data_IF_939804485651
#
_entry.id   IF_939804485651
#
_cell.length_a   1.000
_cell.length_b   1.000
_cell.length_c   1.000
_cell.angle_alpha   90.00
_cell.angle_beta   90.00
_cell.angle_gamma   90.00
#
_symmetry.space_group_name_H-M   'P 1'
#
loop_
_entity.id
_entity.type
_entity.pdbx_description
1 polymer ?
#
# COMPACT_ATOMS: atom_id res chain seq x y z
N UNK A 1 60.78 -3.23 40.70
CA UNK A 1 59.53 -3.46 39.71
C UNK A 1 58.71 -3.48 39.14
N UNK A 2 59.21 -4.28 38.10
CA UNK A 2 58.53 -3.27 36.75
C UNK A 2 57.17 -3.81 36.71
N UNK A 3 56.16 -2.94 35.68
CA UNK A 3 55.03 -2.98 35.55
C UNK A 3 54.63 -3.90 34.37
N UNK A 4 54.86 -4.90 34.38
CA UNK A 4 54.20 -5.79 33.20
C UNK A 4 52.69 -5.67 32.57
N UNK A 5 52.77 -4.41 31.81
CA UNK A 5 51.77 -4.01 30.77
C UNK A 5 51.20 -5.41 30.27
N UNK A 6 50.38 -5.68 30.22
CA UNK A 6 49.32 -6.50 29.65
C UNK A 6 48.99 -6.43 28.54
N UNK A 7 49.73 -6.30 27.42
CA UNK A 7 49.28 -5.85 25.82
C UNK A 7 48.41 -6.63 25.72
N UNK A 8 47.37 -6.65 24.73
CA UNK A 8 46.26 -6.85 24.38
C UNK A 8 46.37 -8.13 23.52
N UNK A 9 46.61 -9.72 23.19
CA UNK A 9 46.47 -10.61 22.39
C UNK A 9 45.34 -10.23 21.40
N UNK A 10 46.03 -9.52 20.14
CA UNK A 10 45.33 -9.36 19.63
C UNK A 10 45.09 -10.50 18.34
N UNK A 11 43.96 -11.67 18.28
CA UNK A 11 43.60 -11.98 17.35
C UNK A 11 43.52 -11.56 15.68
N UNK A 12 43.68 -12.50 14.92
CA UNK A 12 43.67 -11.68 13.45
C UNK A 12 42.46 -12.86 13.14
N UNK A 13 40.82 -12.37 13.11
CA UNK A 13 39.34 -13.07 12.66
C UNK A 13 39.47 -13.33 11.25
N UNK A 14 40.34 -12.47 10.47
CA UNK A 14 40.30 -12.75 8.81
C UNK A 14 41.27 -13.84 8.16
N UNK A 15 42.24 -14.46 9.31
CA UNK A 15 42.92 -15.09 9.13
C UNK A 15 42.52 -16.66 9.65
N UNK A 16 41.38 -17.20 10.07
CA UNK A 16 40.82 -18.10 10.39
C UNK A 16 40.61 -18.62 9.45
N UNK A 17 40.58 -20.06 9.05
CA UNK A 17 40.10 -21.54 8.06
C UNK A 17 38.25 -20.79 7.89
N UNK A 18 37.90 -20.95 6.76
CA UNK A 18 36.72 -20.74 6.60
C UNK A 18 35.64 -21.24 7.41
N UNK A 19 35.63 -22.51 8.09
CA UNK A 19 35.15 -22.98 8.82
C UNK A 19 34.20 -22.43 9.75
N UNK A 20 35.93 -21.98 10.66
CA UNK A 20 35.65 -21.36 12.19
C UNK A 20 35.37 -19.92 11.29
N UNK A 21 35.39 -19.35 10.03
CA UNK A 21 35.03 -18.19 9.90
C UNK A 21 32.99 -18.22 9.55
N UNK A 22 33.02 -19.23 9.25
CA UNK A 22 31.51 -19.80 9.21
C UNK A 22 30.48 -19.97 10.38
N UNK A 23 31.25 -20.57 11.43
CA UNK A 23 30.51 -20.54 12.74
C UNK A 23 30.73 -19.46 13.41
N UNK A 24 31.38 -18.59 13.09
CA UNK A 24 31.55 -17.28 13.55
C UNK A 24 30.14 -16.28 13.32
N UNK A 25 30.33 -16.37 12.03
CA UNK A 25 29.45 -15.64 11.04
C UNK A 25 27.82 -15.86 11.45
N UNK A 26 27.56 -17.09 11.69
CA UNK A 26 26.32 -17.98 11.93
C UNK A 26 25.18 -17.44 12.75
N UNK A 27 26.28 -16.85 14.20
CA UNK A 27 25.91 -16.22 15.51
C UNK A 27 25.89 -14.53 15.15
N UNK A 28 26.21 -14.09 13.80
CA UNK A 28 25.79 -12.57 13.45
C UNK A 28 24.60 -12.10 13.26
N UNK A 29 23.94 -10.94 13.46
CA UNK A 29 22.73 -10.45 13.08
C UNK A 29 23.11 -9.70 11.97
N UNK A 30 22.06 -9.49 11.31
CA UNK A 30 21.87 -9.00 10.24
C UNK A 30 22.66 -7.29 10.26
N UNK A 31 22.91 -6.91 11.39
CA UNK A 31 23.33 -5.65 11.63
C UNK A 31 24.99 -5.82 11.80
N UNK A 32 25.40 -6.88 11.93
CA UNK A 32 26.81 -6.93 12.74
C UNK A 32 27.38 -7.39 10.87
N UNK A 33 26.63 -8.21 10.34
CA UNK A 33 26.76 -8.50 8.99
C UNK A 33 26.68 -7.40 8.06
N UNK A 34 26.02 -6.46 8.07
CA UNK A 34 26.11 -5.05 7.18
C UNK A 34 27.04 -4.60 7.86
N UNK A 35 27.41 -4.53 8.77
CA UNK A 35 29.00 -3.90 9.21
C UNK A 35 30.63 -4.29 9.00
N UNK A 36 30.36 -5.34 9.39
CA UNK A 36 31.56 -6.24 8.77
C UNK A 36 31.68 -6.21 7.40
N UNK A 37 30.48 -6.22 6.64
CA UNK A 37 30.69 -6.34 4.86
C UNK A 37 31.12 -4.53 4.64
N UNK A 38 31.36 -3.55 5.70
CA UNK A 38 32.01 -2.58 5.71
C UNK A 38 33.21 -1.89 5.53
N UNK A 39 34.07 -3.41 6.27
CA UNK A 39 35.58 -3.21 6.81
C UNK A 39 36.49 -2.99 5.98
N UNK A 40 36.33 -4.01 4.82
CA UNK A 40 37.00 -4.34 3.54
C UNK A 40 36.44 -4.87 2.41
N UNK A 41 36.86 -4.65 1.25
CA UNK A 41 36.91 -5.77 -0.14
C UNK A 41 36.42 -7.47 0.55
N UNK A 42 37.62 -7.72 1.62
CA UNK A 42 37.89 -9.03 1.75
C UNK A 42 36.16 -9.39 2.05
N UNK A 43 36.05 -8.77 3.54
CA UNK A 43 34.83 -8.98 4.34
C UNK A 43 33.63 -8.14 3.54
N UNK A 44 33.20 -7.79 2.89
CA UNK A 44 32.48 -7.95 1.79
C UNK A 44 31.99 -8.70 1.27
N UNK A 45 33.08 -8.94 0.30
CA UNK A 45 33.05 -10.58 -0.22
C UNK A 45 32.10 -11.89 0.66
N UNK A 46 32.71 -12.21 1.82
CA UNK A 46 32.44 -12.65 3.42
C UNK A 46 31.01 -12.94 3.77
N UNK A 47 30.81 -11.28 3.80
CA UNK A 47 29.89 -10.85 4.33
C UNK A 47 28.71 -11.43 3.53
N UNK A 48 28.23 -11.24 2.15
CA UNK A 48 27.83 -11.56 1.12
C UNK A 48 27.81 -13.38 0.95
N UNK A 49 28.93 -14.27 1.79
CA UNK A 49 28.87 -15.37 1.51
C UNK A 49 27.85 -16.24 2.95
N UNK A 50 28.69 -15.16 3.76
CA UNK A 50 27.36 -15.35 5.58
C UNK A 50 25.84 -15.01 5.60
N UNK A 51 25.95 -13.91 5.00
CA UNK A 51 24.07 -13.52 4.78
C UNK A 51 23.26 -14.39 4.46
N UNK A 52 21.99 -14.34 4.93
CA UNK A 52 21.06 -14.87 4.78
C UNK A 52 20.31 -13.69 3.67
N UNK A 53 19.45 -14.87 2.24
CA UNK A 53 18.72 -13.73 1.66
C UNK A 53 17.72 -13.54 2.51
N UNK A 54 17.30 -12.30 2.16
CA UNK A 54 16.27 -11.04 2.58
C UNK A 54 14.99 -11.66 2.07
N UNK A 55 13.78 -11.41 2.35
CA UNK A 55 12.45 -12.29 1.62
C UNK A 55 12.09 -10.79 0.95
N UNK A 56 11.86 -9.58 1.54
CA UNK A 56 12.28 -8.09 1.01
C UNK A 56 13.00 -7.08 1.45
N UNK A 57 13.31 -5.93 1.11
CA UNK A 57 14.18 -4.91 2.11
C UNK A 57 13.15 -3.58 2.09
N UNK A 58 12.76 -3.08 3.04
CA UNK A 58 11.82 -1.30 2.84
C UNK A 58 13.05 -0.37 2.99
N UNK A 59 12.63 0.63 1.98
CA UNK A 59 12.91 1.85 2.33
C UNK A 59 11.95 2.54 2.70
N UNK A 60 11.85 3.09 4.14
CA UNK A 60 10.76 3.51 4.56
C UNK A 60 11.41 4.98 5.01
N UNK A 61 10.39 5.83 5.11
CA UNK A 61 10.70 7.34 5.52
C UNK A 61 10.89 7.49 7.04
N UNK A 62 11.46 8.93 7.37
CA UNK A 62 12.51 9.71 6.61
C UNK A 62 13.71 8.95 5.80
N UNK A 63 14.36 8.16 6.53
CA UNK A 63 15.57 7.31 6.49
C UNK A 63 16.09 5.80 6.92
N UNK A 64 14.99 5.32 6.66
CA UNK A 64 15.20 4.07 6.97
C UNK A 64 14.99 2.86 6.03
N UNK A 65 16.30 1.76 6.50
CA UNK A 65 16.17 0.28 5.35
C UNK A 65 15.81 -0.35 6.53
N UNK A 66 14.70 -1.33 5.86
CA UNK A 66 14.50 -2.41 6.74
C UNK A 66 14.68 -3.71 5.82
N UNK A 67 15.19 -4.88 6.73
CA UNK A 67 15.70 -6.39 5.83
C UNK A 67 14.59 -7.02 7.20
N UNK A 68 13.69 -7.64 5.93
CA UNK A 68 12.80 -8.86 6.25
C UNK A 68 12.81 -9.62 6.04
N UNK A 69 12.82 -10.99 6.99
CA UNK A 69 12.55 -12.25 6.73
C UNK A 69 11.65 -12.89 7.30
N UNK A 70 10.59 -12.33 7.24
CA UNK A 70 9.41 -12.92 7.39
C UNK A 70 8.82 -13.36 9.21
N UNK A 71 9.51 -14.44 9.26
CA UNK A 71 9.22 -14.89 10.72
C UNK A 71 10.59 -15.01 11.39
N UNK A 72 11.67 -14.84 11.17
CA UNK A 72 12.70 -14.58 11.60
C UNK A 72 13.19 -13.30 12.27
N UNK A 73 12.41 -12.39 12.26
CA UNK A 73 12.71 -10.55 12.65
C UNK A 73 13.07 -9.76 11.97
N UNK A 74 12.62 -8.35 11.91
CA UNK A 74 13.23 -7.90 11.12
C UNK A 74 14.03 -6.63 11.38
N UNK A 75 15.63 -6.11 10.69
CA UNK A 75 15.87 -5.50 10.98
C UNK A 75 16.31 -4.05 10.49
N UNK A 76 16.11 -3.15 11.11
CA UNK A 76 15.84 -1.71 10.69
C UNK A 76 17.60 -0.91 11.11
N UNK A 77 18.09 -0.07 9.93
CA UNK A 77 19.39 0.62 9.54
C UNK A 77 18.73 1.92 9.15
N UNK A 78 19.12 3.00 10.10
CA UNK A 78 18.46 4.68 10.07
C UNK A 78 19.60 5.42 9.96
N UNK A 79 19.90 6.17 9.60
CA UNK A 79 20.72 7.26 9.36
C UNK A 79 19.95 8.76 9.60
N UNK A 80 20.34 8.96 10.82
CA UNK A 80 19.89 10.26 11.74
C UNK A 80 20.89 11.29 11.56
N UNK A 81 19.64 12.10 11.28
CA UNK A 81 20.11 13.68 11.34
C UNK A 81 20.94 14.43 12.83
N UNK A 82 20.04 13.77 13.37
CA UNK A 82 20.26 14.29 14.96
C UNK A 82 21.53 13.75 15.66
N UNK A 83 22.87 14.73 15.64
CA UNK A 83 24.13 14.06 16.30
C UNK A 83 23.77 13.19 17.61
N UNK A 84 24.46 12.07 18.08
CA UNK A 84 24.34 11.34 19.30
C UNK A 84 25.27 10.32 18.44
N UNK A 85 25.64 9.50 19.57
CA UNK A 85 26.35 8.19 19.83
C UNK A 85 25.39 7.06 18.88
N UNK A 86 26.17 6.11 18.23
CA UNK A 86 25.31 4.97 17.49
C UNK A 86 24.70 4.23 18.43
N UNK A 87 23.35 4.12 18.06
CA UNK A 87 22.28 3.40 19.16
C UNK A 87 21.86 2.08 18.68
N UNK A 88 21.75 1.49 19.47
CA UNK A 88 21.17 0.37 19.78
C UNK A 88 19.79 -0.20 20.15
N UNK A 89 18.43 -0.39 19.43
CA UNK A 89 17.63 -0.39 20.05
C UNK A 89 16.54 -1.01 19.62
N UNK A 90 15.55 -1.38 20.36
CA UNK A 90 14.56 -2.24 20.26
C UNK A 90 12.83 -1.69 20.16
N UNK A 91 12.29 -1.65 19.03
CA UNK A 91 11.17 -0.48 19.00
C UNK A 91 10.28 -1.55 19.85
N UNK A 92 9.73 -0.74 20.93
CA UNK A 92 8.94 -1.68 21.76
C UNK A 92 7.41 -1.70 21.09
N UNK A 93 6.98 -1.12 20.13
CA UNK A 93 5.73 -1.58 19.42
C UNK A 93 6.34 -2.76 18.70
N UNK A 94 7.11 -3.18 18.04
CA UNK A 94 7.00 -3.99 17.04
C UNK A 94 7.88 -5.12 17.55
N UNK A 95 8.89 -5.21 18.70
CA UNK A 95 10.00 -5.13 18.79
C UNK A 95 10.92 -5.76 18.03
N UNK A 96 11.10 -4.56 16.72
CA UNK A 96 12.03 -4.78 15.45
C UNK A 96 13.68 -3.75 16.78
N UNK A 97 15.05 -4.55 16.22
CA UNK A 97 15.80 -4.01 16.50
C UNK A 97 16.27 -2.94 15.49
N UNK A 98 16.41 -2.51 15.56
CA UNK A 98 17.07 -0.29 15.01
C UNK A 98 18.37 -0.32 15.32
N UNK A 99 19.18 0.09 14.63
CA UNK A 99 20.37 0.40 14.46
C UNK A 99 20.42 1.99 14.18
N UNK A 100 20.41 3.20 14.74
CA UNK A 100 20.59 4.60 14.26
C UNK A 100 21.74 4.96 14.61
N UNK A 101 22.88 5.85 13.48
CA UNK A 101 23.98 6.43 13.80
C UNK A 101 23.71 7.70 13.41
N UNK A 102 24.68 8.72 13.29
CA UNK A 102 24.53 9.95 12.57
C UNK A 102 25.27 9.98 11.42
N UNK A 103 24.34 11.25 10.08
CA UNK A 103 24.62 11.38 9.00
C UNK A 103 24.41 12.64 8.70
N UNK A 104 25.59 13.60 8.30
CA UNK A 104 25.16 15.02 7.76
C UNK A 104 23.98 15.17 6.54
N UNK A 105 23.78 14.06 5.78
CA UNK A 105 23.08 13.45 4.74
C UNK A 105 22.52 12.29 4.63
N UNK A 106 21.56 12.63 5.70
CA UNK A 106 20.73 11.26 5.99
C UNK A 106 20.19 10.26 4.42
N UNK A 107 19.08 11.27 3.53
CA UNK A 107 19.02 10.71 2.68
C UNK A 107 19.85 9.94 1.81
N UNK A 108 20.48 10.98 1.56
CA UNK A 108 21.86 9.84 0.58
C UNK A 108 22.67 8.92 1.63
N UNK A 109 22.32 9.17 2.39
CA UNK A 109 23.42 7.77 3.23
C UNK A 109 22.17 6.57 3.58
N UNK A 110 21.29 6.68 3.29
CA UNK A 110 19.91 5.45 3.26
C UNK A 110 20.09 4.75 2.18
N UNK A 111 20.03 5.81 1.01
CA UNK A 111 20.27 5.03 -0.48
C UNK A 111 21.56 4.41 -0.84
N UNK A 112 22.80 4.69 0.04
CA UNK A 112 24.12 3.72 0.51
C UNK A 112 23.80 2.77 1.25
N UNK A 113 23.05 2.76 2.31
CA UNK A 113 22.73 1.81 2.91
C UNK A 113 21.60 1.19 2.31
N UNK A 114 20.52 1.05 1.80
CA UNK A 114 20.07 0.19 0.52
C UNK A 114 20.87 -0.48 -0.15
N UNK A 115 21.17 0.71 -1.65
CA UNK A 115 22.51 -0.61 -2.09
C UNK A 115 23.30 -1.58 -1.41
N UNK A 116 23.76 -1.25 -0.28
CA UNK A 116 24.70 -2.70 0.09
C UNK A 116 23.83 -3.41 0.68
N UNK A 117 22.46 -3.00 1.74
CA UNK A 117 21.73 -4.06 1.65
C UNK A 117 20.98 -5.21 0.69
N UNK A 118 20.39 -4.58 -0.48
CA UNK A 118 20.35 -5.55 -1.49
C UNK A 118 21.52 -6.37 -1.77
N UNK A 119 22.68 -5.85 -2.29
CA UNK A 119 23.72 -6.68 -2.32
C UNK A 119 24.25 -7.65 -1.37
N UNK A 120 24.17 -7.40 -0.24
CA UNK A 120 24.55 -8.53 0.48
C UNK A 120 23.75 -9.14 1.44
N UNK A 121 22.69 -9.12 0.99
CA UNK A 121 21.34 -9.54 1.65
C UNK A 121 20.48 -10.75 0.30
N UNK A 122 21.22 -9.97 -0.96
CA UNK A 122 20.80 -11.00 -2.18
C UNK A 122 19.33 -10.89 -2.48
N UNK A 123 18.71 -9.61 -1.79
CA UNK A 123 17.61 -9.12 -2.38
C UNK A 123 16.93 -8.41 -3.48
N UNK A 124 16.67 -8.13 -4.12
CA UNK A 124 16.20 -7.12 -5.33
C UNK A 124 14.89 -6.65 -5.20
N UNK A 125 14.06 -7.23 -4.04
CA UNK A 125 12.57 -6.81 -4.09
C UNK A 125 12.60 -5.36 -2.72
N UNK A 126 12.27 -4.55 -3.17
CA UNK A 126 12.33 -3.05 -2.75
C UNK A 126 10.36 -2.79 -2.44
N UNK A 127 10.02 -2.60 -0.78
CA UNK A 127 8.96 -1.97 -0.73
C UNK A 127 8.96 -0.63 -0.42
N UNK A 128 8.83 0.25 -0.64
CA UNK A 128 8.42 1.91 -0.35
C UNK A 128 7.39 2.12 0.74
N UNK A 129 8.15 2.39 1.50
CA UNK A 129 7.10 3.50 2.94
C UNK A 129 7.29 4.95 2.67
N UNK A 130 6.63 5.41 1.99
CA UNK A 130 6.42 7.11 2.17
C UNK A 130 5.11 7.97 3.03
N UNK A 131 6.07 8.60 3.58
CA UNK A 131 5.24 9.50 4.73
C UNK A 131 5.57 11.19 4.62
N UNK A 132 5.11 11.79 3.86
CA UNK A 132 5.29 13.11 3.69
C UNK A 132 5.06 14.13 4.49
N UNK A 133 4.41 13.49 5.57
CA UNK A 133 4.09 14.61 7.08
C UNK A 133 5.58 14.08 7.99
N UNK A 134 6.49 13.48 7.57
CA UNK A 134 7.77 13.35 8.65
C UNK A 134 8.68 14.96 7.76
N UNK A 135 8.43 15.62 8.97
CA UNK A 135 9.42 17.42 8.99
C UNK A 135 10.64 16.95 8.51
N UNK A 136 10.78 15.30 8.64
CA UNK A 136 12.51 15.22 8.66
C UNK A 136 12.63 15.16 6.98
N UNK A 137 12.25 14.62 6.20
CA UNK A 137 11.96 14.21 4.68
C UNK A 137 11.28 15.52 4.02
N UNK A 138 12.60 15.85 3.18
CA UNK A 138 12.14 17.54 2.44
C UNK A 138 11.69 16.78 0.85
N UNK A 139 11.01 17.70 0.36
CA UNK A 139 10.69 17.60 -1.41
C UNK A 139 12.08 16.64 -1.83
N UNK A 140 13.16 17.33 -2.14
CA UNK A 140 14.35 17.39 -2.78
C UNK A 140 14.78 15.64 -2.31
N UNK A 141 14.82 14.91 -1.11
CA UNK A 141 15.02 13.79 -0.35
C UNK A 141 14.19 12.74 -1.10
N UNK A 142 12.72 13.15 -1.05
CA UNK A 142 11.61 12.50 -2.00
C UNK A 142 11.96 11.96 -3.78
N UNK A 143 12.34 13.36 -4.25
CA UNK A 143 12.73 13.16 -5.47
C UNK A 143 14.28 12.52 -5.81
N UNK A 144 15.07 12.50 -4.91
CA UNK A 144 16.18 11.83 -4.81
C UNK A 144 15.92 9.93 -4.95
N UNK A 145 15.22 10.25 -3.86
CA UNK A 145 14.82 8.33 -4.10
C UNK A 145 13.89 8.11 -5.50
N UNK A 146 12.85 8.72 -5.68
CA UNK A 146 12.49 8.26 -7.15
C UNK A 146 13.82 8.64 -8.36
N UNK A 147 14.94 9.17 -8.41
CA UNK A 147 15.47 9.27 -9.20
C UNK A 147 16.27 7.48 -9.31
N UNK A 148 16.30 7.59 -8.06
CA UNK A 148 17.37 6.18 -7.88
C UNK A 148 17.00 4.88 -8.31
N UNK A 149 15.38 5.00 -8.08
CA UNK A 149 14.78 3.54 -8.51
C UNK A 149 14.02 3.56 -9.75
N UNK A 150 14.64 4.95 -10.57
CA UNK A 150 14.18 4.95 -12.07
C UNK A 150 15.17 4.67 -12.81
N UNK A 151 16.64 4.42 -12.45
CA UNK A 151 17.88 3.64 -12.76
C UNK A 151 18.10 2.65 -11.88
N UNK A 152 17.78 2.38 -11.30
CA UNK A 152 18.12 0.85 -9.96
C UNK A 152 17.17 -0.12 -10.73
N UNK A 153 18.54 -1.64 -11.18
CA UNK A 153 17.25 -2.81 -11.79
C UNK A 153 16.17 -3.28 -10.66
N UNK A 154 16.28 -3.44 -8.92
CA UNK A 154 15.90 -3.56 -8.42
C UNK A 154 14.31 -3.64 -8.68
N UNK A 155 13.23 -4.65 -8.08
CA UNK A 155 11.57 -3.98 -8.43
C UNK A 155 11.01 -3.44 -6.73
N UNK A 156 10.12 -2.88 -7.83
CA UNK A 156 9.11 -2.61 -6.56
C UNK A 156 7.84 -2.54 -7.21
N UNK A 157 7.51 -3.83 -6.33
CA UNK A 157 6.41 -4.93 -6.63
C UNK A 157 5.22 -3.86 -5.42
N UNK A 158 5.42 -3.12 -4.05
CA UNK A 158 4.58 -2.35 -3.75
C UNK A 158 5.23 -0.85 -3.26
N UNK A 159 4.28 0.07 -3.31
CA UNK A 159 4.31 1.52 -2.51
C UNK A 159 3.40 1.86 -2.08
N UNK A 160 3.53 2.66 -0.87
CA UNK A 160 2.58 3.05 0.50
C UNK A 160 3.15 4.60 0.36
N UNK A 161 1.91 4.98 0.40
CA UNK A 161 2.26 6.80 -0.15
C UNK A 161 0.84 7.12 1.43
N UNK A 162 1.75 7.65 2.76
CA UNK A 162 0.85 8.65 3.51
C UNK A 162 1.31 10.70 3.18
N UNK A 163 0.37 10.91 3.07
CA UNK A 163 0.45 12.68 2.65
C UNK A 163 -0.30 13.27 3.33
N UNK A 164 -0.49 14.69 3.34
CA UNK A 164 -1.67 15.23 4.10
C UNK A 164 -2.09 16.39 2.87
N UNK A 165 -1.28 16.83 2.36
CA UNK A 165 -2.26 17.79 0.68
C UNK A 165 -1.94 17.00 -0.26
N UNK A 166 -3.27 17.59 -1.07
CA UNK A 166 -3.00 17.31 -2.48
C UNK A 166 -1.57 17.89 -3.89
N UNK A 167 -1.02 18.77 -2.52
CA UNK A 167 0.85 18.66 -3.83
C UNK A 167 1.36 17.46 -3.34
N UNK A 168 1.85 17.07 -2.55
CA UNK A 168 2.07 15.76 -2.08
C UNK A 168 1.45 14.49 -2.75
N UNK A 169 0.64 14.48 -3.03
CA UNK A 169 -0.12 13.44 -4.22
C UNK A 169 0.64 13.70 -5.90
N UNK A 170 0.68 15.08 -5.96
CA UNK A 170 0.93 15.54 -7.15
C UNK A 170 3.02 15.58 -7.41
N UNK A 171 3.04 16.13 -6.61
CA UNK A 171 4.88 15.37 -6.66
C UNK A 171 5.18 14.31 -6.33
N UNK A 172 4.33 13.15 -5.98
CA UNK A 172 4.39 11.51 -6.28
C UNK A 172 4.27 11.42 -7.52
N UNK A 173 3.06 11.83 -8.40
CA UNK A 173 3.00 11.40 -9.43
C UNK A 173 4.16 11.80 -10.43
N UNK A 174 4.11 13.08 -10.61
CA UNK A 174 4.93 14.03 -11.59
C UNK A 174 6.36 13.37 -11.30
N UNK A 175 7.01 12.67 -10.00
CA UNK A 175 8.41 12.23 -9.78
C UNK A 175 8.60 10.74 -9.86
N UNK A 176 7.49 10.15 -9.43
CA UNK A 176 7.58 8.23 -9.50
C UNK A 176 7.45 7.89 -11.00
N UNK A 177 8.49 7.41 -11.38
CA UNK A 177 8.58 6.61 -12.96
C UNK A 177 8.52 5.11 -12.83
N UNK A 178 8.70 4.23 -12.03
CA UNK A 178 8.47 3.28 -11.68
C UNK A 178 7.33 2.37 -11.68
N UNK A 179 7.43 1.42 -12.92
CA UNK A 179 6.13 0.47 -12.96
C UNK A 179 6.07 -0.40 -11.55
N UNK A 180 4.55 -0.41 -10.71
CA UNK A 180 4.66 -1.42 -9.47
C UNK A 180 3.24 -1.88 -9.86
N UNK A 181 3.21 -2.97 -8.79
CA UNK A 181 1.68 -3.60 -8.74
C UNK A 181 1.16 -3.04 -8.05
N UNK A 182 0.85 -2.44 -6.68
CA UNK A 182 -0.01 -1.90 -5.79
C UNK A 182 0.82 -0.11 -5.59
N UNK A 183 -0.01 0.12 -5.29
CA UNK A 183 -0.10 1.68 -4.69
C UNK A 183 -1.14 1.79 -3.48
N UNK A 184 -0.64 1.83 -2.32
CA UNK A 184 -1.43 2.36 -1.23
C UNK A 184 -1.62 3.71 -1.05
N UNK A 185 -2.48 4.56 -1.17
CA UNK A 185 -2.21 6.11 -0.96
C UNK A 185 -3.46 6.10 0.51
N UNK A 186 -2.77 6.67 1.41
CA UNK A 186 -3.51 7.02 2.80
C UNK A 186 -3.17 8.83 2.47
N UNK A 187 -4.13 9.15 2.84
CA UNK A 187 -4.37 10.75 2.63
C UNK A 187 -5.02 11.15 4.30
N UNK A 188 -4.77 11.90 4.91
CA UNK A 188 -4.70 12.63 6.03
C UNK A 188 -5.77 13.34 6.15
N UNK A 189 -6.93 13.52 7.55
CA UNK A 189 -7.22 15.18 7.70
C UNK A 189 -6.98 15.43 8.51
N UNK A 190 -6.96 16.73 8.80
CA UNK A 190 -6.19 17.22 10.11
C UNK A 190 -6.42 17.01 11.42
N UNK A 191 -5.96 16.72 12.45
CA UNK A 191 -6.27 16.00 13.59
C UNK A 191 -7.43 17.20 14.69
N UNK A 192 -8.54 17.30 14.64
CA UNK A 192 -9.21 17.66 15.92
C UNK A 192 -9.30 16.71 17.03
N UNK A 193 -9.64 17.40 17.81
CA UNK A 193 -10.27 16.39 19.29
C UNK A 193 -10.75 15.44 19.13
N UNK A 194 -11.84 15.81 18.15
CA UNK A 194 -13.34 15.11 17.58
C UNK A 194 -12.72 14.10 16.30
N UNK A 195 -13.02 13.08 16.03
CA UNK A 195 -13.05 12.83 14.70
C UNK A 195 -13.28 13.29 13.53
N UNK A 196 -12.59 13.47 12.52
CA UNK A 196 -12.29 14.56 11.57
C UNK A 196 -13.96 15.06 11.27
N UNK A 197 -13.90 16.44 11.54
CA UNK A 197 -15.23 16.93 11.22
C UNK A 197 -14.44 18.32 10.60
N UNK A 198 -13.31 18.25 9.75
CA UNK A 198 -12.60 19.10 9.08
C UNK A 198 -12.78 18.47 7.50
N UNK A 199 -13.96 19.18 6.77
CA UNK A 199 -15.17 19.03 5.62
C UNK A 199 -13.97 19.32 4.86
N UNK A 200 -12.59 19.71 4.35
CA UNK A 200 -11.93 20.55 3.87
C UNK A 200 -11.03 19.56 2.53
N UNK A 201 -11.70 19.87 1.21
CA UNK A 201 -11.91 19.09 0.07
C UNK A 201 -10.02 18.68 -0.46
N UNK A 202 -9.90 17.66 -0.05
CA UNK A 202 -8.28 17.35 -0.85
C UNK A 202 -8.25 18.20 -2.55
N UNK A 203 -7.63 19.33 -2.42
CA UNK A 203 -7.46 19.96 -3.87
C UNK A 203 -6.61 19.45 -4.69
N UNK A 204 -6.82 18.88 -5.50
CA UNK A 204 -6.01 18.38 -6.78
C UNK A 204 -5.69 19.46 -7.89
N UNK A 205 -3.97 19.12 -8.17
CA UNK A 205 -4.55 19.34 -9.93
C UNK A 205 -5.18 19.35 -10.57
N UNK A 206 -5.66 19.77 -11.76
CA UNK A 206 -6.38 19.30 -12.92
C UNK A 206 -5.33 18.26 -13.97
N UNK A 207 -5.71 17.19 -14.65
CA UNK A 207 -4.95 16.58 -15.66
C UNK A 207 -3.31 15.69 -14.84
N UNK A 208 -3.58 15.70 -13.54
CA UNK A 208 -2.64 14.47 -13.32
C UNK A 208 -3.33 12.96 -13.77
N UNK A 209 -2.24 12.32 -14.13
CA UNK A 209 -2.99 10.34 -14.66
C UNK A 209 -1.37 10.11 -14.28
N UNK A 210 -1.69 9.20 -14.14
CA UNK A 210 -0.38 7.67 -14.05
C UNK A 210 -1.19 6.53 -14.00
N UNK A 211 -0.23 5.10 -15.37
CA UNK A 211 -0.45 4.28 -15.20
C UNK A 211 0.58 3.24 -15.09
N UNK A 212 1.21 3.47 -13.84
CA UNK A 212 2.48 2.87 -13.29
C UNK A 212 2.07 1.59 -12.44
N UNK A 213 0.86 1.44 -11.89
CA UNK A 213 0.00 0.75 -10.66
C UNK A 213 -1.18 0.13 -11.55
N UNK A 214 -1.13 -0.89 -11.13
CA UNK A 214 -1.92 -2.19 -12.06
C UNK A 214 -3.30 -2.19 -11.02
N UNK A 215 -2.93 -2.11 -9.54
CA UNK A 215 -3.62 -2.21 -8.53
C UNK A 215 -3.75 -0.35 -7.77
N UNK A 216 -4.51 0.15 -7.43
CA UNK A 216 -4.36 1.14 -6.35
C UNK A 216 -5.54 1.46 -5.41
N UNK A 217 -4.82 0.63 -3.98
CA UNK A 217 -6.03 1.45 -2.83
C UNK A 217 -5.80 2.78 -2.48
N UNK A 218 -6.83 3.57 -2.06
CA UNK A 218 -6.92 4.45 -1.60
C UNK A 218 -7.65 4.79 -0.23
N UNK A 219 -7.19 5.11 0.40
CA UNK A 219 -8.30 5.52 2.13
C UNK A 219 -8.21 6.81 2.26
N UNK A 220 -9.06 7.50 2.20
CA UNK A 220 -9.26 8.85 2.33
C UNK A 220 -9.89 9.51 3.65
N UNK A 221 -9.28 10.52 4.70
CA UNK A 221 -10.15 10.85 5.77
C UNK A 221 -10.75 12.25 5.36
N UNK A 222 -10.38 12.72 3.98
CA UNK A 222 -11.09 13.91 3.59
C UNK A 222 -11.44 13.81 2.22
N UNK A 223 -12.65 14.38 2.02
CA UNK A 223 -13.93 14.17 1.17
C UNK A 223 -12.54 14.35 -0.41
N UNK A 224 -12.86 13.10 -1.31
CA UNK A 224 -11.80 13.65 -2.27
C UNK A 224 -12.84 13.90 -3.54
N UNK A 225 -12.44 14.84 -4.51
CA UNK A 225 -13.50 14.98 -5.94
C UNK A 225 -12.70 13.50 -6.36
N UNK A 226 -14.26 12.94 -7.67
CA UNK A 226 -13.76 11.90 -8.13
C UNK A 226 -12.20 11.71 -9.43
N UNK A 227 -11.89 13.35 -9.35
CA UNK A 227 -10.80 13.41 -10.03
C UNK A 227 -9.52 13.03 -9.30
N UNK A 228 -9.95 12.51 -8.14
CA UNK A 228 -8.82 11.45 -7.26
C UNK A 228 -8.59 10.07 -7.93
N UNK A 229 -9.88 9.36 -8.37
CA UNK A 229 -9.95 7.89 -8.83
C UNK A 229 -9.20 8.36 -10.32
N UNK A 230 -9.34 9.17 -11.28
CA UNK A 230 -8.90 9.41 -12.18
C UNK A 230 -8.18 9.74 -12.76
N UNK A 231 -7.03 9.74 -11.80
CA UNK A 231 -5.92 10.16 -12.14
C UNK A 231 -4.81 8.83 -11.83
N UNK A 232 -5.90 7.50 -12.14
CA UNK A 232 -5.20 5.98 -11.92
C UNK A 232 -5.79 5.78 -12.92
N UNK A 233 -4.96 5.40 -13.90
CA UNK A 233 -5.20 4.30 -15.48
C UNK A 233 -5.20 3.08 -14.88
N UNK A 234 -5.23 2.77 -13.31
CA UNK A 234 -5.46 1.47 -13.12
C UNK A 234 -6.25 0.21 -13.10
N UNK A 235 -6.51 -0.73 -13.99
CA UNK A 235 -7.75 -1.73 -14.01
C UNK A 235 -8.34 -1.36 -12.36
N UNK A 236 -7.49 -1.73 -11.32
CA UNK A 236 -8.34 -2.14 -10.02
C UNK A 236 -8.74 -0.69 -9.05
N UNK A 237 -9.32 -0.26 -9.18
CA UNK A 237 -9.17 0.69 -7.77
C UNK A 237 -10.33 0.05 -6.37
N UNK A 238 -9.73 0.03 -5.15
CA UNK A 238 -10.39 -0.14 -4.29
C UNK A 238 -10.20 0.96 -3.06
N UNK A 239 -11.14 1.84 -2.49
CA UNK A 239 -11.13 2.98 -1.76
C UNK A 239 -12.26 2.53 -0.21
N UNK A 240 -11.69 3.52 0.36
CA UNK A 240 -12.47 3.58 2.23
C UNK A 240 -12.64 5.03 1.99
N UNK A 241 -13.75 5.44 2.33
CA UNK A 241 -14.59 6.47 1.89
C UNK A 241 -15.18 6.61 3.17
N UNK A 242 -14.72 7.43 4.42
CA UNK A 242 -15.38 7.74 5.70
C UNK A 242 -16.47 8.82 5.17
N UNK A 243 -17.00 9.51 4.71
CA UNK A 243 -17.68 10.35 4.58
C UNK A 243 -18.43 10.70 2.89
N UNK A 244 -19.36 9.41 2.26
CA UNK A 244 -19.70 10.32 0.98
C UNK A 244 -21.37 9.55 0.89
N UNK A 245 -21.51 10.68 0.51
CA UNK A 245 -23.21 11.24 0.13
C UNK A 245 -23.74 10.05 -0.76
N UNK A 246 -24.96 9.98 -0.85
CA UNK A 246 -25.60 9.38 -2.31
C UNK A 246 -25.23 9.96 -3.51
N UNK A 247 -25.11 11.07 -3.11
CA UNK A 247 -25.27 11.83 -4.64
C UNK A 247 -23.78 11.91 -5.08
N UNK A 248 -22.96 11.80 -4.23
CA UNK A 248 -21.62 11.25 -5.07
C UNK A 248 -21.33 10.50 -5.80
N UNK A 249 -21.97 8.62 -5.60
CA UNK A 249 -22.19 7.70 -6.05
C UNK A 249 -23.22 7.46 -7.23
N UNK A 250 -24.17 8.31 -7.00
CA UNK A 250 -24.39 8.98 -8.59
C UNK A 250 -23.84 10.09 -9.72
N UNK A 251 -23.15 10.84 -8.83
CA UNK A 251 -22.62 11.38 -9.75
C UNK A 251 -21.37 10.61 -10.64
N UNK A 252 -20.74 9.63 -9.20
CA UNK A 252 -19.61 8.62 -9.95
C UNK A 252 -20.28 7.69 -11.19
N UNK A 253 -21.55 7.23 -10.98
CA UNK A 253 -21.79 6.37 -12.13
C UNK A 253 -22.45 7.06 -13.46
N UNK A 254 -23.10 8.23 -13.40
CA UNK A 254 -23.17 8.86 -14.38
C UNK A 254 -22.12 9.67 -15.47
N UNK A 255 -21.00 9.59 -14.16
CA UNK A 255 -20.10 10.02 -14.89
C UNK A 255 -19.39 9.14 -15.65
N UNK A 256 -19.06 7.74 -14.94
CA UNK A 256 -18.64 6.65 -15.86
C UNK A 256 -19.74 6.53 -17.46
N UNK A 257 -21.08 6.13 -16.75
CA UNK A 257 -22.34 6.14 -18.17
C UNK A 257 -21.44 7.24 -19.25
N UNK A 258 -21.46 8.26 -18.64
CA UNK A 258 -20.79 9.34 -19.79
C UNK A 258 -19.55 9.71 -20.99
N UNK A 259 -18.49 8.15 -20.20
CA UNK A 259 -17.50 8.67 -20.58
C UNK A 259 -16.21 9.15 -19.96
N UNK A 260 -16.93 9.84 -18.79
CA UNK A 260 -15.97 11.28 -17.87
C UNK A 260 -15.01 10.17 -17.13
N UNK A 261 -14.78 8.96 -16.68
CA UNK A 261 -13.92 7.92 -16.02
C UNK A 261 -12.85 7.50 -16.45
N UNK A 262 -12.20 7.31 -15.91
CA UNK A 262 -10.94 6.63 -16.77
C UNK A 262 -11.73 5.15 -17.31
N UNK A 263 -10.89 4.86 -18.68
CA UNK A 263 -11.78 3.68 -19.63
C UNK A 263 -11.04 2.41 -19.10
N UNK A 264 -9.87 2.34 -18.74
CA UNK A 264 -9.62 1.30 -18.13
C UNK A 264 -9.79 0.43 -16.71
N UNK A 265 -10.55 1.44 -16.23
CA UNK A 265 -11.32 0.55 -15.18
C UNK A 265 -12.29 -0.82 -15.24
N UNK A 266 -11.46 -1.96 -14.02
CA UNK A 266 -12.12 -3.20 -14.70
C UNK A 266 -13.23 -3.60 -12.84
N UNK A 267 -12.40 -3.09 -11.86
CA UNK A 267 -13.02 -3.35 -11.07
C UNK A 267 -12.66 -1.50 -10.02
N UNK A 268 -14.38 -1.48 -9.83
CA UNK A 268 -13.99 -0.03 -8.59
C UNK A 268 -14.75 -0.72 -7.53
N UNK A 269 -13.79 -0.38 -6.33
CA UNK A 269 -14.57 -1.20 -4.62
C UNK A 269 -15.04 0.08 -4.08
N UNK A 270 -15.36 0.36 -3.33
CA UNK A 270 -16.10 1.40 -2.83
C UNK A 270 -16.27 1.23 -0.92
N UNK A 271 -15.40 1.49 0.08
CA UNK A 271 -16.12 1.00 1.06
C UNK A 271 -17.47 2.05 1.65
N UNK A 272 -18.17 1.91 2.16
CA UNK A 272 -19.12 3.17 2.70
C UNK A 272 -19.46 2.99 4.01
N UNK A 273 -19.29 3.34 4.87
CA UNK A 273 -19.71 3.23 6.62
C UNK A 273 -21.19 3.25 6.97
N UNK A 274 -22.03 4.30 5.61
CA UNK A 274 -23.57 4.74 6.04
C UNK A 274 -24.45 4.28 5.11
N UNK A 275 -25.53 3.91 5.93
CA UNK A 275 -26.49 3.20 5.03
C UNK A 275 -26.77 4.18 4.21
N UNK A 276 -27.29 4.14 2.80
CA UNK A 276 -26.85 4.12 1.07
C UNK A 276 -28.52 4.30 1.07
N UNK A 277 -28.94 5.18 0.17
CA UNK A 277 -30.13 4.76 0.07
C UNK A 277 -29.82 4.62 -2.25
N UNK A 278 -30.28 3.37 -2.48
CA UNK A 278 -30.30 3.16 -3.53
C UNK A 278 -30.53 4.04 -4.99
N UNK A 279 -32.55 4.14 -4.21
CA UNK A 279 -33.00 5.09 -4.92
C UNK A 279 -32.21 6.70 -5.90
N UNK A 280 -31.74 7.32 -4.78
CA UNK A 280 -31.18 8.53 -5.01
C UNK A 280 -29.49 8.13 -5.54
N UNK A 281 -28.81 7.14 -5.37
CA UNK A 281 -27.75 6.54 -6.04
C UNK A 281 -28.06 6.36 -7.56
N UNK A 282 -29.22 5.76 -8.37
CA UNK A 282 -29.35 5.35 -9.65
C UNK A 282 -30.55 6.61 -10.03
N UNK A 283 -30.64 7.37 -9.19
CA UNK A 283 -31.61 8.42 -9.49
C UNK A 283 -31.39 9.01 -11.38
N UNK A 284 -32.05 9.26 -12.29
CA UNK A 284 -32.01 9.36 -13.80
C UNK A 284 -30.89 8.36 -14.20
N UNK A 285 -30.05 7.29 -13.66
CA UNK A 285 -29.53 6.33 -14.91
C UNK A 285 -30.43 5.35 -14.81
N UNK A 286 -30.82 4.56 -15.90
CA UNK A 286 -31.20 3.36 -16.51
C UNK A 286 -30.43 2.39 -15.98
N UNK A 287 -31.25 1.64 -14.89
CA UNK A 287 -30.43 0.62 -14.49
C UNK A 287 -31.32 -0.81 -14.36
N UNK A 288 -30.49 -1.72 -14.63
CA UNK A 288 -31.84 -3.21 -14.88
C UNK A 288 -31.55 -4.14 -13.96
N UNK A 289 -32.18 -4.46 -13.45
CA UNK A 289 -31.98 -5.26 -12.01
C UNK A 289 -31.86 -7.31 -12.62
N UNK A 290 -31.09 -7.71 -11.69
CA UNK A 290 -30.69 -9.14 -12.81
C UNK A 290 -30.84 -10.16 -10.91
N UNK A 291 -31.62 -10.98 -11.50
CA UNK A 291 -31.91 -11.79 -10.33
C UNK A 291 -30.73 -12.83 -10.43
N UNK A 292 -29.97 -13.11 -9.12
CA UNK A 292 -28.76 -13.69 -8.75
C UNK A 292 -29.03 -15.54 -8.99
N UNK A 293 -30.50 -16.06 -9.15
CA UNK A 293 -30.87 -17.46 -9.16
C UNK A 293 -30.32 -17.24 -10.71
N UNK A 294 -30.50 -16.97 -11.32
CA UNK A 294 -30.09 -16.85 -13.04
C UNK A 294 -29.31 -15.96 -13.73
N UNK A 295 -28.49 -15.27 -13.31
CA UNK A 295 -27.43 -14.30 -13.89
C UNK A 295 -26.07 -14.46 -13.17
N UNK A 296 -25.25 -15.10 -14.06
CA UNK A 296 -24.14 -15.64 -13.51
C UNK A 296 -22.92 -15.46 -14.27
N UNK A 297 -22.08 -14.00 -13.95
CA UNK A 297 -20.98 -13.81 -14.49
C UNK A 297 -19.44 -13.85 -14.02
N UNK A 298 -18.39 -14.81 -15.07
CA UNK A 298 -17.22 -14.42 -14.50
C UNK A 298 -16.84 -13.31 -14.82
N UNK A 299 -16.06 -12.81 -13.59
CA UNK A 299 -15.45 -11.60 -13.64
C UNK A 299 -13.75 -12.01 -13.19
N UNK A 300 -12.78 -11.17 -14.65
CA UNK A 300 -11.78 -11.37 -14.38
C UNK A 300 -10.89 -10.12 -14.11
N UNK A 301 -10.18 -9.99 -13.29
CA UNK A 301 -9.76 -8.56 -12.85
C UNK A 301 -8.04 -9.12 -11.99
N UNK A 302 -6.68 -8.11 -13.47
CA UNK A 302 -5.57 -8.71 -12.86
C UNK A 302 -5.29 -10.34 -12.92
N UNK A 303 -5.04 -10.89 -11.69
CA UNK A 303 -4.90 -12.33 -11.28
C UNK A 303 -6.02 -13.20 -10.71
N UNK A 304 -6.73 -12.24 -10.29
CA UNK A 304 -8.36 -13.13 -9.67
C UNK A 304 -9.06 -13.05 -10.60
N UNK A 305 -9.72 -14.25 -10.84
CA UNK A 305 -10.64 -14.88 -11.18
C UNK A 305 -12.22 -15.49 -10.66
N UNK A 306 -13.04 -14.63 -10.44
CA UNK A 306 -14.28 -15.08 -9.61
C UNK A 306 -15.69 -14.84 -9.99
N UNK A 307 -16.41 -15.56 -9.59
CA UNK A 307 -17.72 -15.22 -10.41
C UNK A 307 -18.72 -14.03 -9.68
N UNK A 308 -19.50 -13.67 -9.79
CA UNK A 308 -20.57 -12.63 -9.66
C UNK A 308 -21.60 -13.13 -10.10
N UNK A 309 -22.95 -13.36 -8.97
CA UNK A 309 -24.75 -13.63 -9.28
C UNK A 309 -25.15 -12.49 -8.84
N UNK A 310 -26.15 -11.94 -10.20
CA UNK A 310 -27.13 -11.37 -10.12
C UNK A 310 -26.51 -9.61 -10.12
N UNK A 311 -27.00 -8.96 -9.45
CA UNK A 311 -26.63 -7.52 -9.30
C UNK A 311 -27.50 -6.19 -10.14
N UNK A 312 -27.10 -5.13 -10.46
CA UNK A 312 -27.81 -4.08 -11.34
C UNK A 312 -26.71 -3.69 -12.42
N UNK A 313 -27.10 -4.08 -13.79
CA UNK A 313 -26.13 -3.53 -14.75
C UNK A 313 -26.82 -1.86 -14.93
N UNK A 314 -25.59 -1.57 -15.41
CA UNK A 314 -25.98 -0.25 -15.85
C UNK A 314 -24.90 0.18 -17.27
N UNK A 315 -25.59 0.08 -18.68
CA UNK A 315 -24.48 0.52 -19.57
C UNK A 315 -24.02 1.87 -19.62
N UNK A 316 -22.96 2.05 -20.15
CA UNK A 316 -22.61 3.37 -20.72
C UNK A 316 -23.38 4.09 -22.04
N UNK A 317 -22.96 5.25 -22.27
CA UNK A 317 -24.22 5.71 -23.20
C UNK A 317 -23.93 5.52 -24.61
N UNK A 318 -22.68 4.75 -24.63
CA UNK A 318 -22.22 4.46 -26.73
C UNK A 318 -22.74 3.23 -26.42
N UNK A 319 -23.07 2.37 -25.09
CA UNK A 319 -23.62 0.69 -25.43
C UNK A 319 -22.36 -0.21 -25.59
N UNK A 320 -20.74 0.59 -25.51
CA UNK A 320 -19.35 -0.41 -25.26
C UNK A 320 -19.21 -0.97 -24.08
N UNK A 321 -19.95 -0.67 -22.97
CA UNK A 321 -19.68 -1.58 -22.02
C UNK A 321 -20.17 -1.57 -20.97
N UNK A 322 -20.73 -2.60 -20.15
CA UNK A 322 -22.01 -2.93 -18.77
C UNK A 322 -21.05 -3.16 -17.71
N UNK A 323 -21.60 -1.73 -17.01
CA UNK A 323 -21.09 -2.25 -14.97
C UNK A 323 -22.32 -2.83 -14.83
N UNK A 324 -22.19 -4.08 -13.76
CA UNK A 324 -22.67 -4.93 -13.13
C UNK A 324 -22.06 -4.68 -11.52
N UNK A 325 -22.75 -4.00 -10.65
CA UNK A 325 -23.22 -3.33 -9.29
C UNK A 325 -23.74 -3.84 -8.37
N UNK A 326 -22.96 -3.87 -7.29
CA UNK A 326 -23.54 -5.14 -6.15
C UNK A 326 -23.16 -4.38 -4.89
N UNK A 327 -24.01 -4.40 -3.70
CA UNK A 327 -23.81 -3.89 -2.43
C UNK A 327 -23.39 -4.52 -1.00
N UNK A 328 -22.78 -5.19 -1.31
CA UNK A 328 -21.40 -5.93 -0.68
C UNK A 328 -20.79 -6.87 -1.61
N UNK A 329 -19.67 -7.25 -1.26
CA UNK A 329 -18.82 -7.89 -1.82
C UNK A 329 -19.01 -9.40 -2.09
N UNK A 330 -19.79 -10.05 -2.90
CA UNK A 330 -20.54 -11.36 -2.74
C UNK A 330 -19.47 -11.96 -4.10
N UNK A 331 -18.19 -12.82 -3.75
CA UNK A 331 -17.16 -13.62 -4.78
C UNK A 331 -17.35 -14.96 -4.73
N UNK A 332 -18.06 -15.51 -5.68
CA UNK A 332 -17.63 -17.15 -5.57
C UNK A 332 -16.77 -17.88 -6.10
N UNK A 333 -16.54 -18.84 -5.94
CA UNK A 333 -15.56 -19.65 -6.61
C UNK A 333 -15.23 -19.82 -7.92
N UNK A 334 -17.11 -20.87 -8.27
CA UNK A 334 -17.47 -21.23 -9.24
C UNK A 334 -18.57 -20.94 -9.59
N UNK A 335 -19.37 -21.28 -10.77
CA UNK A 335 -20.33 -20.97 -11.20
C UNK A 335 -21.77 -21.66 -10.29
N UNK A 336 -21.19 -23.03 -10.66
CA UNK A 336 -22.40 -24.13 -9.57
C UNK A 336 -22.13 -23.25 -8.49
N UNK A 337 -21.58 -22.61 -7.89
CA UNK A 337 -21.60 -22.00 -6.29
C UNK A 337 -23.72 -21.61 -5.54
N UNK A 338 -23.52 -22.14 -4.44
CA UNK A 338 -25.44 -22.30 -4.17
C UNK A 338 -25.15 -20.14 -3.76
N UNK A 339 -26.01 -20.01 -4.57
CA UNK A 339 -26.52 -18.70 -4.88
C UNK A 339 -26.93 -18.35 -2.69
N UNK A 340 -26.24 -17.04 -2.09
CA UNK A 340 -26.73 -17.31 -1.21
C UNK A 340 -28.11 -16.21 -0.55
N UNK A 341 -28.61 -16.85 0.27
CA UNK A 341 -29.66 -16.43 0.67
C UNK A 341 -30.11 -14.77 0.92
N UNK A 342 -28.85 -14.12 1.41
CA UNK A 342 -28.71 -12.71 1.80
C UNK A 342 -28.90 -12.11 0.08
N UNK A 343 -28.34 -12.67 -1.15
CA UNK A 343 -28.33 -12.03 -2.43
C UNK A 343 -29.71 -11.92 -3.04
N UNK A 344 -30.28 -13.04 -2.40
CA UNK A 344 -32.28 -13.47 -2.61
C UNK A 344 -32.23 -11.81 -2.67
N UNK A 345 -32.19 -11.87 -0.92
CA UNK A 345 -33.20 -11.10 -0.45
C UNK A 345 -33.21 -9.82 -0.95
N UNK A 346 -31.88 -9.25 -0.95
CA UNK A 346 -31.17 -8.10 -1.30
C UNK A 346 -31.88 -7.65 -3.14
N UNK A 347 -31.77 -8.71 -3.62
CA UNK A 347 -32.55 -8.30 -5.19
C UNK A 347 -34.33 -8.15 -5.17
N UNK A 348 -34.60 -9.05 -4.36
CA UNK A 348 -36.30 -8.57 -4.54
C UNK A 348 -36.57 -7.30 -3.38
N UNK A 349 -36.18 -7.01 -1.96
CA UNK A 349 -35.81 -5.76 -1.46
C UNK A 349 -35.77 -4.75 -2.47
N UNK A 350 -34.79 -4.74 -3.17
CA UNK A 350 -34.15 -3.81 -4.13
C UNK A 350 -35.05 -3.14 -5.39
N UNK A 351 -35.93 -4.64 -5.85
CA UNK A 351 -36.90 -4.22 -6.65
C UNK A 351 -37.57 -3.61 -6.36
N UNK A 352 -38.69 -3.83 -4.33
CA UNK A 352 -39.45 -2.96 -4.08
C UNK A 352 -39.38 -2.02 -3.40
N UNK A 353 -38.40 -1.56 -2.47
CA UNK A 353 -38.16 -0.46 -2.02
C UNK A 353 -37.14 0.29 -2.23
N UNK A 354 -36.20 -0.15 -2.84
CA UNK A 354 -34.96 0.52 -3.01
C UNK A 354 -33.91 1.01 -1.93
N UNK A 355 -34.57 0.23 -0.91
CA UNK A 355 -33.51 0.88 0.66
C UNK A 355 -32.53 -0.51 0.38
N UNK A 356 -31.01 0.04 1.23
CA UNK A 356 -30.28 -0.88 1.22
C UNK A 356 -30.05 -0.81 2.83
N UNK A 357 -30.50 -1.84 3.64
CA UNK A 357 -30.92 -2.05 5.04
C UNK A 357 -29.53 -2.54 5.79
N UNK A 358 -28.54 -2.33 6.77
CA UNK A 358 -27.56 -3.31 7.10
C UNK A 358 -27.84 -3.87 7.91
N UNK A 359 -27.51 -5.11 8.00
CA UNK A 359 -27.29 -6.14 9.20
C UNK A 359 -26.34 -6.04 10.05
N UNK A 360 -26.59 -5.74 11.03
CA UNK A 360 -25.73 -5.61 11.89
C UNK A 360 -25.23 -6.35 13.10
N UNK A 361 -24.46 -7.38 12.40
CA UNK A 361 -23.57 -8.21 13.44
C UNK A 361 -22.50 -7.73 13.94
N UNK A 362 -23.36 -7.10 15.40
CA UNK A 362 -22.05 -7.01 16.74
C UNK A 362 -20.69 -7.76 16.94
N UNK A 363 -20.01 -7.45 16.63
CA UNK A 363 -18.33 -8.23 16.73
C UNK A 363 -17.76 -6.64 17.45
N UNK A 364 -17.07 -7.34 18.27
CA UNK A 364 -16.89 -6.65 19.79
C UNK A 364 -15.24 -6.63 19.15
N UNK A 365 -14.76 -5.13 18.63
CA UNK A 365 -13.21 -4.76 18.60
C UNK A 365 -13.56 -3.62 17.80
N UNK A 366 -12.68 -2.05 18.09
CA UNK A 366 -12.78 -0.86 16.90
C UNK A 366 -11.68 -1.16 15.67
N UNK A 367 -11.29 -2.59 15.31
CA UNK A 367 -11.03 -2.73 14.17
C UNK A 367 -11.72 -3.61 13.22
N UNK A 368 -12.71 -3.80 14.13
CA UNK A 368 -14.10 -4.57 13.48
C UNK A 368 -15.26 -4.07 13.33
N UNK A 369 -15.01 -2.81 14.22
CA UNK A 369 -15.99 -1.89 14.06
C UNK A 369 -15.76 -1.20 12.27
N UNK A 370 -14.48 -1.28 11.32
CA UNK A 370 -14.37 -1.08 10.35
C UNK A 370 -15.26 -2.03 9.02
N UNK A 371 -15.23 -2.71 9.54
CA UNK A 371 -15.84 -3.95 8.94
C UNK A 371 -16.93 -4.47 8.16
N UNK A 372 -17.79 -3.49 9.40
CA UNK A 372 -19.52 -3.46 9.28
C UNK A 372 -20.04 -2.36 8.26
N UNK A 373 -18.96 -2.04 6.72
CA UNK A 373 -18.97 -1.08 6.23
C UNK A 373 -19.80 -2.17 4.97
N UNK A 374 -21.00 -1.28 4.69
CA UNK A 374 -21.55 -1.58 3.14
C UNK A 374 -20.41 -1.16 1.82
N UNK A 375 -20.30 -2.03 1.19
CA UNK A 375 -19.09 -2.15 0.12
C UNK A 375 -19.77 -2.17 -1.03
N UNK A 376 -19.84 -1.03 -1.84
CA UNK A 376 -20.31 -0.40 -3.23
C UNK A 376 -19.17 -1.29 -4.12
N UNK A 377 -19.55 -2.17 -5.15
CA UNK A 377 -18.52 -3.06 -5.78
C UNK A 377 -19.09 -2.62 -7.32
N UNK A 378 -18.29 -2.26 -8.33
CA UNK A 378 -18.68 -2.29 -9.64
C UNK A 378 -17.68 -2.75 -10.20
N UNK A 379 -18.36 -3.90 -11.40
CA UNK A 379 -17.04 -4.71 -12.09
C UNK A 379 -17.98 -4.99 -13.20
N UNK A 380 -16.55 -4.39 -15.03
CA UNK A 380 -17.14 -3.62 -16.03
C UNK A 380 -16.54 -4.70 -16.95
N UNK A 381 -17.27 -4.98 -17.46
CA UNK A 381 -16.99 -6.16 -18.86
C UNK A 381 -17.63 -5.70 -19.83
#
# INVERSE_FOLDING_TARGET
>A
MSSLALVPFTFSLLKLPFIALQNVADYLNPYEIYHFSRISKKTNILAKVFSKKATRIYLISPFCVLIDYQEKGDWSIEPNIEPGPDSYKVDRKNHQPIYAYFSKKPASEALRVLERVVDVFKCSIIYLQLNTRSSRLRRQDLTSYFDWFTVNPSEVPYVYLKCKHGADVQCFIENYKKPSDELDLIVWGERGRSWPLNRELLELPDNLETNLFKKVKIISYKPANLNLYNIFSSPVIDSVEHQLPDSYLNTFLKNWQSGLTNPNWKSVCISVPRQTNLINILDGITATYRDPRTVKRQINVDKESFWIFGGIDIENHDGSATATVQWKKYKMENEDSEVPNELIEEYERNQESGEVQHVEQVLQGIVEQLLASSTFSMYIW
#
